data_IF_804898125407
#
_entry.id   IF_804898125407
#
_cell.length_a   1.000
_cell.length_b   1.000
_cell.length_c   1.000
_cell.angle_alpha   90.00
_cell.angle_beta   90.00
_cell.angle_gamma   90.00
#
_symmetry.space_group_name_H-M   'P 1'
#
loop_
_entity.id
_entity.type
_entity.pdbx_description
1 polymer ?
#
# COMPACT_ATOMS: atom_id res chain seq x y z
N UNK A 1 7.69 -7.39 32.51
CA UNK A 1 7.32 -7.62 31.56
C UNK A 1 8.35 -7.21 30.46
N UNK A 2 8.37 -8.24 29.74
CA UNK A 2 9.45 -7.84 28.02
C UNK A 2 9.26 -6.53 27.50
N UNK A 3 10.43 -6.24 27.08
CA UNK A 3 9.94 -4.74 26.36
C UNK A 3 9.63 -4.81 25.04
N UNK A 4 9.51 -6.01 24.51
CA UNK A 4 8.34 -6.58 22.74
C UNK A 4 7.09 -6.29 23.23
N UNK A 5 6.72 -6.19 24.50
CA UNK A 5 5.00 -6.40 24.61
C UNK A 5 4.84 -5.46 25.34
N UNK A 6 3.67 -4.82 25.32
CA UNK A 6 2.79 -3.63 25.76
C UNK A 6 1.50 -4.49 26.36
N UNK A 7 1.63 -5.81 26.66
CA UNK A 7 0.23 -6.64 27.19
C UNK A 7 0.99 -7.88 27.49
N UNK A 8 0.39 -8.58 28.61
CA UNK A 8 1.06 -10.10 29.21
C UNK A 8 0.24 -11.43 28.51
N UNK A 9 -1.03 -10.67 27.87
CA UNK A 9 -2.31 -11.64 27.43
C UNK A 9 -2.46 -11.26 26.22
N UNK A 10 -2.44 -11.95 24.96
CA UNK A 10 -2.83 -12.01 23.60
C UNK A 10 -3.99 -12.32 23.42
N UNK A 11 -5.00 -12.39 22.13
CA UNK A 11 -5.97 -11.82 21.86
C UNK A 11 -7.00 -12.95 21.21
N UNK A 12 -6.25 -14.40 22.11
CA UNK A 12 -6.52 -15.55 21.15
C UNK A 12 -7.55 -16.55 22.18
N UNK A 13 -8.13 -17.66 21.62
CA UNK A 13 -8.86 -18.72 22.23
C UNK A 13 -7.85 -19.01 23.30
N UNK A 14 -8.63 -19.49 24.57
CA UNK A 14 -8.01 -20.62 25.50
C UNK A 14 -7.39 -21.45 24.99
N UNK A 15 -6.17 -21.86 25.01
CA UNK A 15 -5.64 -23.07 24.81
C UNK A 15 -5.11 -22.73 23.01
N UNK A 16 -5.24 -21.48 22.36
CA UNK A 16 -4.60 -21.65 21.14
C UNK A 16 -3.28 -21.39 21.36
N UNK A 17 -2.33 -22.39 20.09
CA UNK A 17 -1.29 -22.59 20.16
C UNK A 17 -0.33 -21.27 19.54
N UNK A 18 -0.85 -19.94 18.65
CA UNK A 18 -0.38 -18.75 18.64
C UNK A 18 0.44 -18.30 19.55
N UNK A 19 -0.02 -18.41 20.74
CA UNK A 19 0.43 -17.32 21.91
C UNK A 19 1.77 -17.86 22.19
N UNK A 20 2.49 -19.31 22.07
CA UNK A 20 3.26 -19.85 22.25
C UNK A 20 4.23 -19.47 21.00
N UNK A 21 4.07 -18.88 20.24
CA UNK A 21 4.55 -18.77 18.29
C UNK A 21 5.50 -17.31 19.27
N UNK A 22 4.37 -16.25 19.70
CA UNK A 22 4.54 -14.81 19.92
C UNK A 22 5.46 -14.83 21.03
N UNK A 23 5.32 -15.88 22.18
CA UNK A 23 6.30 -15.79 22.98
C UNK A 23 7.63 -16.38 23.02
N UNK A 24 7.36 -17.11 21.79
CA UNK A 24 8.78 -17.95 21.65
C UNK A 24 9.79 -16.51 20.31
N UNK A 25 9.18 -16.11 19.91
CA UNK A 25 9.82 -14.92 19.14
C UNK A 25 10.15 -14.00 19.62
N UNK A 26 9.61 -13.29 20.69
CA UNK A 26 9.65 -12.30 21.60
C UNK A 26 11.40 -13.12 22.43
N UNK A 27 11.29 -14.15 23.16
CA UNK A 27 12.54 -14.59 23.88
C UNK A 27 13.77 -14.89 22.53
N UNK A 28 13.14 -15.27 21.28
CA UNK A 28 14.41 -15.26 20.36
C UNK A 28 15.01 -13.89 20.11
N UNK A 29 14.59 -13.10 20.30
CA UNK A 29 14.44 -11.32 19.80
C UNK A 29 15.19 -11.10 21.20
N UNK A 30 15.11 -11.15 22.63
CA UNK A 30 15.79 -10.70 23.63
C UNK A 30 16.85 -11.40 23.95
N UNK A 31 17.01 -12.70 23.16
CA UNK A 31 18.09 -13.69 23.13
C UNK A 31 19.14 -12.78 22.34
N UNK A 32 18.97 -12.74 21.23
CA UNK A 32 19.61 -11.82 20.15
C UNK A 32 19.99 -10.17 20.52
N UNK A 33 19.52 -9.82 21.94
CA UNK A 33 19.65 -8.61 22.18
C UNK A 33 19.44 -7.44 21.84
N UNK A 34 17.93 -7.46 21.19
CA UNK A 34 17.21 -7.04 19.95
C UNK A 34 16.63 -6.12 20.91
N UNK A 35 16.70 -4.37 20.25
CA UNK A 35 15.49 -3.21 20.80
C UNK A 35 14.35 -3.87 20.62
N UNK A 36 13.08 -3.48 20.32
CA UNK A 36 11.83 -3.35 19.66
C UNK A 36 12.08 -2.59 18.66
N UNK A 37 12.41 -1.55 18.67
CA UNK A 37 12.89 -0.09 17.58
C UNK A 37 13.83 -0.55 16.13
N UNK A 38 14.03 -2.16 16.85
CA UNK A 38 15.33 -2.67 15.59
C UNK A 38 14.18 -3.73 14.71
N UNK A 39 13.13 -3.79 15.32
CA UNK A 39 11.94 -4.95 14.67
C UNK A 39 11.02 -4.38 14.00
N UNK A 40 10.70 -4.82 13.06
CA UNK A 40 9.44 -4.61 12.45
C UNK A 40 8.42 -5.66 11.97
N UNK A 41 7.63 -5.88 12.52
CA UNK A 41 6.63 -6.87 12.62
C UNK A 41 5.51 -6.88 11.46
N UNK A 42 5.59 -7.63 10.74
CA UNK A 42 4.55 -7.46 9.38
C UNK A 42 3.48 -8.73 9.79
N UNK A 43 2.15 -8.08 9.56
CA UNK A 43 1.32 -9.27 9.95
C UNK A 43 -0.02 -9.32 8.52
N UNK A 44 -0.01 -10.59 8.65
CA UNK A 44 -1.26 -10.90 7.47
C UNK A 44 -2.83 -10.78 8.13
N UNK A 45 -3.55 -11.28 7.51
CA UNK A 45 -5.13 -11.20 7.51
C UNK A 45 -5.45 -12.64 8.65
N UNK A 46 -5.67 -12.53 9.86
CA UNK A 46 -5.75 -14.28 10.35
C UNK A 46 -6.03 -14.08 11.98
N UNK A 47 -6.17 -15.12 12.69
CA UNK A 47 -5.86 -15.04 14.03
C UNK A 47 -4.91 -14.55 14.54
N UNK A 48 -3.92 -14.87 14.06
CA UNK A 48 -2.22 -14.70 14.50
C UNK A 48 -1.98 -13.24 13.94
N UNK A 49 -2.85 -12.15 13.03
CA UNK A 49 -2.44 -11.33 12.85
C UNK A 49 -2.74 -10.41 14.03
N UNK A 50 -3.86 -10.53 15.00
CA UNK A 50 -4.57 -9.83 15.48
C UNK A 50 -3.38 -9.46 16.57
N UNK A 51 -2.16 -9.94 16.85
CA UNK A 51 -1.28 -10.13 18.03
C UNK A 51 -0.49 -8.68 17.62
N UNK A 52 -0.30 -8.14 16.47
CA UNK A 52 0.11 -7.29 16.19
C UNK A 52 0.10 -6.11 17.32
N UNK A 53 -1.06 -5.50 17.86
CA UNK A 53 -1.44 -4.72 18.59
C UNK A 53 -0.58 -4.88 20.48
N UNK A 54 -0.37 -6.32 20.58
CA UNK A 54 0.27 -6.44 21.70
C UNK A 54 1.82 -6.36 21.95
N UNK A 55 2.65 -5.84 20.49
CA UNK A 55 3.85 -5.87 20.13
C UNK A 55 4.22 -4.50 20.60
N UNK A 56 5.38 -4.07 21.06
CA UNK A 56 6.20 -2.99 21.15
C UNK A 56 6.74 -2.73 20.25
N UNK A 57 7.14 -2.99 18.65
CA UNK A 57 7.88 -2.51 17.93
C UNK A 57 7.22 -1.86 16.88
N UNK A 58 7.33 -1.77 15.78
CA UNK A 58 6.83 -1.32 14.25
C UNK A 58 6.21 -2.03 14.23
N UNK A 59 5.16 -1.84 13.49
CA UNK A 59 4.12 -2.81 13.37
C UNK A 59 3.42 -2.33 11.77
N UNK A 60 3.05 -3.78 11.26
CA UNK A 60 2.12 -2.94 9.67
C UNK A 60 1.48 -4.43 9.79
N UNK A 61 -0.25 -3.92 9.80
CA UNK A 61 -1.23 -5.06 9.20
C UNK A 61 -1.56 -5.05 7.36
N UNK A 62 -1.07 -6.12 7.13
CA UNK A 62 -1.25 -6.25 6.03
C UNK A 62 -2.34 -6.55 5.49
N UNK A 63 -2.90 -6.98 4.32
CA UNK A 63 -3.75 -7.48 3.58
C UNK A 63 -3.50 -9.31 3.56
N UNK A 64 -4.65 -10.17 2.94
CA UNK A 64 -4.55 -11.28 3.19
C UNK A 64 -3.23 -11.65 2.07
N UNK A 65 -2.51 -12.97 2.45
CA UNK A 65 -1.49 -13.12 1.40
C UNK A 65 -0.52 -12.00 1.18
N UNK A 66 -0.25 -10.98 1.61
CA UNK A 66 0.48 -9.81 0.48
C UNK A 66 1.18 -9.37 2.28
N UNK A 67 1.72 -10.08 3.38
CA UNK A 67 2.27 -9.96 4.39
C UNK A 67 3.53 -9.46 4.17
N UNK A 68 3.93 -10.93 3.20
CA UNK A 68 5.63 -11.22 2.98
C UNK A 68 5.66 -10.26 2.05
N UNK A 69 4.64 -9.71 0.79
CA UNK A 69 5.39 -8.66 -0.12
C UNK A 69 5.52 -7.55 0.29
N UNK A 70 4.53 -7.03 1.59
CA UNK A 70 4.91 -5.74 2.27
C UNK A 70 5.99 -5.61 2.75
N UNK A 71 6.20 -7.18 3.56
CA UNK A 71 7.89 -7.01 4.44
C UNK A 71 8.85 -7.08 3.21
N UNK A 72 8.54 -7.63 2.38
CA UNK A 72 10.02 -7.77 1.09
C UNK A 72 10.09 -6.28 0.93
N UNK A 73 9.45 -5.29 0.52
CA UNK A 73 9.41 -4.30 0.17
C UNK A 73 10.10 -3.35 1.66
N UNK A 74 10.00 -3.60 2.67
CA UNK A 74 10.72 -3.02 3.93
C UNK A 74 11.77 -3.46 4.73
N UNK A 75 11.84 -4.81 3.82
CA UNK A 75 13.34 -5.11 4.44
C UNK A 75 14.11 -4.83 3.21
N UNK A 76 14.18 -4.82 1.67
CA UNK A 76 14.44 -4.08 0.58
C UNK A 76 15.04 -2.35 1.31
N UNK A 77 13.93 -2.06 1.74
CA UNK A 77 14.11 -0.46 2.42
C UNK A 77 15.07 0.34 3.43
N UNK A 78 14.97 -0.95 4.37
CA UNK A 78 15.36 -0.64 5.28
C UNK A 78 16.74 -1.00 5.34
N UNK A 79 17.87 -0.49 5.93
CA UNK A 79 19.54 -1.43 6.81
C UNK A 79 19.40 -2.04 7.59
N UNK A 80 20.48 -3.09 6.83
CA UNK A 80 20.58 -4.40 7.38
C UNK A 80 20.44 -4.90 9.01
N UNK A 81 20.57 -3.93 9.69
CA UNK A 81 20.74 -4.13 10.78
C UNK A 81 19.25 -4.03 11.54
N UNK A 82 18.15 -3.82 10.81
CA UNK A 82 16.83 -3.50 11.31
C UNK A 82 16.14 -5.32 10.96
N UNK A 83 15.21 -5.57 11.46
CA UNK A 83 14.84 -6.72 11.64
C UNK A 83 13.66 -7.13 11.43
N UNK A 84 13.25 -7.69 9.87
CA UNK A 84 11.83 -7.70 9.17
C UNK A 84 11.39 -9.23 9.85
N UNK A 85 10.31 -9.17 10.50
CA UNK A 85 9.59 -10.44 10.87
C UNK A 85 8.52 -10.28 9.76
N UNK A 86 7.71 -11.52 9.74
CA UNK A 86 6.63 -11.45 8.49
C UNK A 86 5.64 -12.85 9.60
N UNK A 87 4.63 -12.20 10.47
CA UNK A 87 3.19 -13.05 10.82
C UNK A 87 2.63 -13.53 9.86
N UNK A 88 2.65 -14.90 9.29
CA UNK A 88 1.07 -15.19 8.29
C UNK A 88 0.47 -16.33 8.65
N UNK A 89 -0.83 -17.06 8.49
CA UNK A 89 -1.71 -17.87 9.14
C UNK A 89 -1.27 -19.28 7.80
N UNK A 90 -1.45 -20.43 7.82
CA UNK A 90 -1.56 -21.13 6.96
C UNK A 90 -2.27 -20.75 5.52
N UNK A 91 -3.53 -20.15 5.72
CA UNK A 91 -4.17 -19.34 5.08
C UNK A 91 -3.84 -18.55 3.97
N UNK A 92 -2.67 -17.62 4.92
CA UNK A 92 -2.16 -16.28 4.42
C UNK A 92 -1.46 -16.91 3.27
N UNK A 93 -0.61 -17.64 3.48
CA UNK A 93 0.58 -18.95 3.40
C UNK A 93 -0.36 -19.29 1.91
N UNK A 94 -1.62 -19.64 1.64
CA UNK A 94 -2.05 -20.23 0.60
C UNK A 94 -2.45 -19.28 -0.15
N UNK A 95 -2.94 -18.60 -0.11
CA UNK A 95 -3.14 -16.78 -1.37
C UNK A 95 -1.82 -16.13 -1.05
N UNK A 96 -0.99 -16.14 -0.30
CA UNK A 96 0.05 -15.52 -0.13
C UNK A 96 1.09 -16.36 -1.06
N UNK A 97 1.15 -17.60 -1.61
CA UNK A 97 2.39 -18.40 -1.87
C UNK A 97 2.99 -17.85 -2.96
N UNK A 98 3.26 -17.01 -4.32
CA UNK A 98 3.46 -16.44 -5.00
C UNK A 98 4.87 -15.26 -3.97
N UNK A 99 4.21 -14.87 -3.61
CA UNK A 99 4.87 -13.80 -2.57
C UNK A 99 6.33 -14.50 -2.19
N UNK A 100 5.71 -15.28 -0.95
CA UNK A 100 6.56 -16.27 -0.49
C UNK A 100 7.87 -16.78 -1.26
N UNK A 101 7.00 -17.26 -2.71
CA UNK A 101 8.27 -17.84 -3.75
C UNK A 101 9.31 -17.22 -4.45
N UNK A 102 8.74 -15.65 -4.02
CA UNK A 102 9.44 -14.40 -5.16
C UNK A 102 10.51 -14.21 -3.68
N UNK A 103 10.17 -13.97 -3.00
CA UNK A 103 10.43 -13.52 -1.39
C UNK A 103 11.64 -14.54 -1.38
N UNK A 104 11.87 -15.68 -1.50
CA UNK A 104 12.64 -16.47 -1.32
C UNK A 104 13.77 -16.84 -2.72
N UNK A 105 12.90 -16.63 -3.71
CA UNK A 105 13.76 -16.47 -5.23
C UNK A 105 14.35 -14.94 -5.33
N UNK A 106 14.03 -14.23 -4.66
CA UNK A 106 15.46 -12.99 -4.57
C UNK A 106 15.82 -13.01 -3.17
N UNK A 107 15.85 -14.21 -2.60
CA UNK A 107 16.47 -13.88 -1.05
C UNK A 107 16.41 -12.44 -0.91
N UNK A 108 15.06 -12.13 -0.05
CA UNK A 108 15.11 -10.92 0.42
C UNK A 108 15.40 -11.05 1.91
N UNK A 109 15.87 -10.04 2.25
CA UNK A 109 16.20 -10.20 4.30
C UNK A 109 15.38 -10.12 4.90
N UNK A 110 14.49 -10.85 5.56
CA UNK A 110 13.43 -11.16 5.90
C UNK A 110 13.30 -12.53 6.66
N UNK A 111 12.23 -12.21 7.78
CA UNK A 111 12.12 -14.01 8.27
C UNK A 111 10.45 -14.52 8.03
N UNK A 112 9.80 -15.16 7.43
CA UNK A 112 8.35 -15.48 7.41
C UNK A 112 8.07 -16.79 9.15
N UNK A 113 7.30 -16.26 9.56
CA UNK A 113 7.04 -17.18 10.89
C UNK A 113 5.58 -17.52 10.09
N UNK A 114 5.03 -19.19 9.90
CA UNK A 114 3.93 -19.48 9.22
C UNK A 114 3.34 -20.42 10.50
N UNK A 115 2.28 -19.60 10.56
CA UNK A 115 1.09 -20.16 12.17
C UNK A 115 0.35 -21.02 11.48
N UNK A 116 0.66 -22.20 11.15
CA UNK A 116 0.43 -23.32 10.69
C UNK A 116 -1.09 -24.29 11.47
N UNK A 117 -2.00 -23.65 11.44
CA UNK A 117 -3.23 -24.61 12.76
C UNK A 117 -3.82 -25.43 11.95
N UNK A 118 -3.72 -25.57 11.00
CA UNK A 118 -4.47 -26.94 9.72
C UNK A 118 -5.75 -26.33 9.15
N UNK A 119 -5.60 -24.93 9.25
CA UNK A 119 -7.27 -24.58 8.67
C UNK A 119 -7.17 -22.93 8.58
N UNK A 120 -8.43 -21.97 8.43
CA UNK A 120 -8.49 -20.91 8.72
C UNK A 120 -9.73 -21.14 9.66
N UNK A 121 -8.96 -20.81 11.18
CA UNK A 121 -9.35 -20.84 12.05
C UNK A 121 -10.77 -19.30 12.41
N UNK A 122 -10.00 -18.03 11.54
CA UNK A 122 -10.70 -16.74 11.77
C UNK A 122 -12.17 -17.07 11.13
N UNK A 123 -12.62 -17.47 9.87
CA UNK A 123 -13.33 -17.41 9.15
C UNK A 123 -13.91 -18.57 9.38
N UNK A 124 -14.39 -19.25 10.72
CA UNK A 124 -14.66 -20.41 10.61
C UNK A 124 -14.59 -21.98 10.70
N UNK A 125 -13.11 -22.60 10.19
CA UNK A 125 -12.51 -23.45 10.04
C UNK A 125 -12.56 -23.99 9.02
N UNK A 126 -12.59 -23.21 7.76
CA UNK A 126 -12.29 -24.10 6.32
C UNK A 126 -10.61 -24.58 6.51
N UNK A 127 -11.17 -25.48 5.22
CA UNK A 127 -9.28 -26.21 5.00
C UNK A 127 -8.56 -24.97 4.27
N UNK A 128 -7.18 -24.69 4.53
CA UNK A 128 -6.14 -24.34 3.71
C UNK A 128 -5.44 -25.12 2.68
N UNK A 129 -4.57 -24.48 1.78
CA UNK A 129 -3.57 -25.29 0.91
C UNK A 129 -2.67 -26.50 1.41
N UNK A 130 -2.79 -25.72 3.13
CA UNK A 130 -1.57 -26.88 3.74
C UNK A 130 -2.03 -28.10 4.73
N UNK A 131 -3.78 -27.89 4.30
CA UNK A 131 -4.70 -28.73 5.37
C UNK A 131 -4.31 -30.16 4.49
N UNK A 132 -3.83 -30.88 5.46
CA UNK A 132 -3.45 -32.14 5.21
C UNK A 132 -4.80 -33.37 4.68
N UNK A 133 -4.36 -33.87 3.71
CA UNK A 133 -5.20 -35.17 3.21
C UNK A 133 -5.53 -35.91 4.08
N UNK A 134 -7.21 -35.76 4.53
CA UNK A 134 -7.99 -36.82 5.58
C UNK A 134 -8.14 -35.97 6.66
N UNK A 135 -7.19 -34.64 7.21
CA UNK A 135 -7.63 -33.59 8.43
C UNK A 135 -9.01 -33.17 7.81
N UNK A 136 -9.94 -33.43 9.47
CA UNK A 136 -11.47 -33.09 9.35
C UNK A 136 -11.36 -31.47 9.33
N UNK A 137 -12.39 -30.90 8.69
CA UNK A 137 -12.52 -29.76 8.80
C UNK A 137 -14.48 -29.51 8.80
N UNK A 138 -14.66 -27.82 8.88
CA UNK A 138 -15.94 -27.86 9.53
C UNK A 138 -16.70 -28.15 8.15
N UNK A 139 -15.78 -27.74 7.31
CA UNK A 139 -16.72 -27.64 5.48
C UNK A 139 -16.20 -29.10 4.92
N UNK A 140 -15.29 -29.43 5.36
CA UNK A 140 -14.76 -31.47 5.20
C UNK A 140 -15.08 -32.04 5.85
N UNK A 141 -16.05 -32.50 6.95
CA UNK A 141 -16.20 -33.31 8.01
C UNK A 141 -15.70 -34.65 7.36
N UNK A 142 -15.67 -35.22 6.12
CA UNK A 142 -15.03 -36.60 5.70
C UNK A 142 -13.32 -36.40 5.72
N UNK A 143 -13.06 -35.30 6.20
CA UNK A 143 -11.58 -34.72 5.58
C UNK A 143 -11.27 -34.14 4.26
N UNK A 144 -10.21 -33.79 4.58
CA UNK A 144 -9.51 -32.92 2.88
C UNK A 144 -9.41 -34.44 1.83
N UNK A 145 -9.98 -34.02 1.03
CA UNK A 145 -9.02 -35.16 -0.67
C UNK A 145 -8.19 -34.72 -1.10
N UNK A 146 -7.75 -33.28 -1.15
CA UNK A 146 -7.02 -32.59 -1.76
C UNK A 146 -5.20 -32.88 -0.75
N UNK A 147 -4.57 -33.10 -1.80
CA UNK A 147 -3.04 -32.84 -1.28
C UNK A 147 -2.66 -31.42 -0.94
N UNK A 148 -1.69 -31.30 0.17
CA UNK A 148 -1.36 -30.29 0.52
C UNK A 148 -0.04 -29.76 0.06
N UNK A 149 0.55 -28.60 0.17
CA UNK A 149 1.49 -27.94 -0.29
C UNK A 149 2.86 -28.26 0.91
N UNK A 150 3.98 -28.90 0.65
CA UNK A 150 4.92 -28.80 1.78
C UNK A 150 5.61 -27.23 1.77
N UNK A 151 5.56 -26.40 2.14
CA UNK A 151 5.74 -25.05 2.41
C UNK A 151 7.42 -25.11 2.45
N UNK A 152 7.57 -25.84 3.31
CA UNK A 152 9.17 -25.24 3.88
C UNK A 152 9.96 -26.32 2.15
N UNK A 153 9.95 -27.72 1.71
CA UNK A 153 10.36 -28.27 0.72
C UNK A 153 9.97 -26.54 -0.50
N UNK A 154 8.98 -26.01 -1.05
CA UNK A 154 9.04 -25.24 -1.82
C UNK A 154 9.72 -23.94 -1.93
N UNK A 155 9.84 -23.48 -0.50
CA UNK A 155 10.48 -22.31 -0.85
C UNK A 155 12.26 -22.80 -0.48
N UNK A 156 12.38 -23.68 -0.02
CA UNK A 156 13.87 -24.44 -0.59
C UNK A 156 14.13 -24.62 -1.84
N UNK A 157 13.79 -24.91 -2.57
CA UNK A 157 13.74 -25.35 -4.36
C UNK A 157 13.20 -23.66 -4.59
N UNK A 158 12.34 -22.62 -4.24
CA UNK A 158 12.31 -21.46 -4.61
C UNK A 158 13.91 -20.58 -4.14
N UNK A 159 15.14 -21.57 -3.66
CA UNK A 159 16.31 -20.86 -3.26
C UNK A 159 16.13 -19.95 -1.87
N UNK A 160 15.28 -20.59 -1.32
CA UNK A 160 15.67 -19.87 0.63
C UNK A 160 17.19 -20.13 0.93
N UNK A 161 17.26 -18.82 1.76
CA UNK A 161 19.09 -19.43 2.44
C UNK A 161 18.37 -20.13 3.64
N UNK A 162 17.23 -20.50 4.22
CA UNK A 162 17.02 -21.24 5.93
C UNK A 162 15.68 -21.11 5.65
N UNK A 163 15.09 -23.26 5.86
CA UNK A 163 13.92 -23.18 5.87
C UNK A 163 13.45 -23.89 7.43
N UNK A 164 12.77 -24.12 8.34
CA UNK A 164 12.46 -24.85 9.70
C UNK A 164 10.91 -24.78 9.65
N UNK A 165 10.78 -26.33 10.18
CA UNK A 165 9.36 -26.37 10.67
C UNK A 165 9.40 -27.25 12.14
N UNK A 166 9.13 -26.88 12.72
CA UNK A 166 8.57 -26.98 14.43
C UNK A 166 7.51 -27.35 15.11
N UNK A 167 7.05 -28.16 15.99
CA UNK A 167 5.78 -28.50 16.77
C UNK A 167 5.87 -27.38 17.38
N UNK A 168 5.05 -26.60 17.39
CA UNK A 168 4.53 -25.49 18.29
C UNK A 168 4.16 -25.75 19.89
N UNK A 169 4.67 -26.52 20.46
CA UNK A 169 4.82 -26.98 21.91
C UNK A 169 6.10 -26.55 22.53
N UNK A 170 6.30 -26.27 23.67
CA UNK A 170 7.57 -25.88 24.58
C UNK A 170 8.34 -24.72 23.58
N UNK A 171 9.35 -24.81 24.30
CA UNK A 171 10.52 -23.42 23.94
C UNK A 171 11.35 -24.26 22.08
N UNK A 172 11.11 -23.37 21.32
CA UNK A 172 11.34 -23.36 19.99
C UNK A 172 12.13 -22.22 19.47
N UNK A 173 12.82 -21.13 20.86
CA UNK A 173 12.87 -19.56 20.53
C UNK A 173 14.03 -19.47 19.17
N UNK A 174 14.84 -20.86 19.58
CA UNK A 174 16.08 -21.01 19.52
C UNK A 174 16.52 -20.89 18.01
N UNK A 175 15.47 -21.65 17.18
CA UNK A 175 14.83 -21.99 15.88
C UNK A 175 14.73 -20.89 15.30
N UNK A 176 13.46 -20.14 15.75
CA UNK A 176 13.57 -18.62 15.79
C UNK A 176 14.57 -17.87 15.66
N UNK A 177 15.83 -18.00 16.56
CA UNK A 177 16.54 -16.89 16.57
C UNK A 177 17.17 -17.33 15.39
N UNK A 178 17.54 -18.49 15.09
CA UNK A 178 18.73 -18.85 13.61
C UNK A 178 17.91 -18.23 12.63
N UNK A 179 16.89 -18.49 12.39
CA UNK A 179 16.03 -17.72 11.29
C UNK A 179 15.77 -16.50 10.64
N UNK A 180 15.98 -15.22 11.75
CA UNK A 180 16.36 -14.11 12.23
C UNK A 180 17.69 -13.86 12.20
N UNK A 181 18.80 -14.52 12.55
CA UNK A 181 20.50 -14.20 11.87
C UNK A 181 20.57 -14.67 10.85
N UNK A 182 19.35 -15.06 9.99
CA UNK A 182 20.07 -15.25 8.69
C UNK A 182 20.15 -14.19 7.86
N UNK A 183 20.99 -14.11 6.75
CA UNK A 183 21.13 -13.03 5.92
C UNK A 183 20.47 -13.78 4.71
N UNK A 184 19.11 -12.74 4.27
CA UNK A 184 18.33 -13.61 3.03
C UNK A 184 16.90 -13.97 3.78
N UNK A 185 16.50 -14.67 2.93
CA UNK A 185 14.80 -15.32 3.16
C UNK A 185 14.89 -16.39 4.51
N UNK A 186 14.50 -16.27 5.05
CA UNK A 186 14.42 -17.56 5.96
C UNK A 186 12.59 -17.87 6.02
N UNK A 187 12.43 -18.87 6.64
CA UNK A 187 11.13 -19.16 6.82
C UNK A 187 10.54 -20.45 8.16
N UNK A 188 10.13 -20.10 8.90
CA UNK A 188 10.10 -20.88 9.93
C UNK A 188 8.28 -21.71 9.96
N UNK A 189 8.38 -23.15 9.76
CA UNK A 189 6.82 -23.32 9.56
C UNK A 189 6.40 -23.90 11.30
N UNK A 190 5.46 -23.35 12.03
CA UNK A 190 5.29 -23.85 13.00
C UNK A 190 3.95 -24.58 13.33
N UNK A 191 3.72 -25.83 12.91
CA UNK A 191 2.73 -26.92 13.18
C UNK A 191 1.43 -26.44 14.59
N UNK A 192 0.84 -26.24 14.39
CA UNK A 192 0.20 -26.33 15.78
C UNK A 192 -1.56 -26.52 15.59
N UNK A 193 -2.66 -26.68 16.36
CA UNK A 193 -4.17 -27.26 16.15
C UNK A 193 -4.77 -25.95 16.96
N UNK A 194 -5.88 -25.11 15.72
CA UNK A 194 -6.86 -24.84 15.89
C UNK A 194 -7.68 -25.70 17.43
N UNK A 195 -7.60 -24.69 18.64
CA UNK A 195 -8.57 -25.30 19.78
C UNK A 195 -9.85 -24.94 19.55
N UNK A 196 -10.21 -24.13 18.30
CA UNK A 196 -12.04 -24.44 18.76
C UNK A 196 -12.56 -24.66 17.27
N UNK A 197 -11.89 -25.40 16.27
CA UNK A 197 -12.23 -26.15 15.54
C UNK A 197 -11.50 -27.11 14.89
N UNK A 198 -10.04 -26.91 14.87
CA UNK A 198 -8.98 -28.44 14.45
C UNK A 198 -9.27 -30.02 15.54
N UNK A 199 -9.29 -29.03 16.96
CA UNK A 199 -9.10 -30.41 17.92
C UNK A 199 -10.71 -30.84 17.97
N UNK A 200 -11.44 -30.57 17.91
CA UNK A 200 -13.28 -30.54 18.00
C UNK A 200 -12.97 -31.97 16.76
N UNK A 201 -12.98 -31.55 15.94
CA UNK A 201 -12.62 -32.58 14.15
C UNK A 201 -12.28 -33.54 14.57
N UNK A 202 -10.93 -33.26 14.83
CA UNK A 202 -9.67 -34.55 15.35
C UNK A 202 -9.36 -34.38 16.44
N UNK A 203 -10.48 -35.71 17.26
CA UNK A 203 -10.00 -35.46 18.59
C UNK A 203 -8.94 -37.10 18.52
N UNK A 204 -8.41 -36.62 19.58
CA UNK A 204 -7.49 -37.16 19.94
C UNK A 204 -5.86 -37.37 19.22
N UNK A 205 -5.89 -36.29 17.85
CA UNK A 205 -4.99 -36.23 16.95
C UNK A 205 -3.70 -35.90 17.80
N UNK A 206 -2.69 -36.37 17.57
CA UNK A 206 -1.57 -36.21 17.67
C UNK A 206 -0.46 -34.91 16.15
N UNK A 207 -0.24 -34.29 16.65
CA UNK A 207 0.80 -33.40 15.70
C UNK A 207 1.57 -33.82 14.59
N UNK A 208 2.80 -34.55 15.92
CA UNK A 208 3.81 -35.56 15.51
C UNK A 208 3.77 -36.58 14.31
N UNK A 209 2.28 -37.43 14.95
CA UNK A 209 2.08 -38.29 14.07
C UNK A 209 0.78 -37.99 12.51
N UNK A 210 0.63 -36.81 12.88
CA UNK A 210 0.17 -35.93 11.95
C UNK A 210 0.79 -35.80 10.65
N UNK A 211 2.15 -35.15 11.22
CA UNK A 211 3.04 -34.73 10.17
C UNK A 211 4.29 -36.00 9.64
N UNK A 212 4.14 -37.10 10.04
CA UNK A 212 4.67 -38.22 10.02
C UNK A 212 3.74 -38.45 8.91
N UNK A 213 2.45 -38.85 9.09
CA UNK A 213 1.16 -39.31 8.17
C UNK A 213 1.31 -38.83 7.10
N UNK A 214 1.50 -37.42 7.09
CA UNK A 214 1.45 -36.61 5.81
C UNK A 214 3.07 -36.12 5.34
N UNK A 215 3.97 -36.18 5.79
CA UNK A 215 5.10 -36.87 5.07
C UNK A 215 5.60 -35.14 4.91
N UNK A 216 5.81 -34.32 6.24
CA UNK A 216 6.16 -32.86 6.33
C UNK A 216 6.58 -32.80 7.97
N UNK A 217 7.35 -33.85 8.28
CA UNK A 217 8.43 -33.74 9.42
C UNK A 217 9.19 -32.67 10.17
N UNK A 218 8.93 -32.19 11.15
CA UNK A 218 9.84 -31.27 11.39
C UNK A 218 11.59 -31.97 11.54
N UNK A 219 11.83 -30.37 10.74
CA UNK A 219 13.23 -30.37 10.08
C UNK A 219 13.89 -28.90 9.93
N UNK A 220 15.48 -28.99 9.87
CA UNK A 220 15.67 -27.65 9.75
C UNK A 220 16.85 -28.54 8.21
N UNK A 221 16.45 -26.89 7.23
CA UNK A 221 17.01 -26.90 5.76
C UNK A 221 17.90 -25.70 5.27
N UNK A 222 18.81 -25.66 5.15
CA UNK A 222 19.78 -24.69 4.75
C UNK A 222 19.80 -24.73 3.07
N UNK A 223 19.61 -23.91 2.96
CA UNK A 223 20.19 -23.45 1.53
C UNK A 223 21.67 -23.20 1.13
N UNK A 224 21.65 -22.90 -0.06
CA UNK A 224 23.02 -22.20 -0.32
C UNK A 224 23.04 -20.75 -0.10
N UNK A 225 23.95 -20.07 0.46
CA UNK A 225 24.62 -19.08 1.03
C UNK A 225 24.98 -18.31 -0.27
N UNK A 226 23.66 -17.13 0.14
CA UNK A 226 23.93 -15.99 -1.09
C UNK A 226 23.69 -14.90 -0.99
N UNK A 227 24.36 -13.69 -1.12
CA UNK A 227 23.90 -12.51 -0.85
C UNK A 227 22.51 -12.15 -0.66
N UNK A 228 21.59 -11.56 0.25
CA UNK A 228 20.34 -10.95 0.63
C UNK A 228 20.57 -9.76 -0.62
N UNK A 229 19.22 -10.12 -1.20
CA UNK A 229 18.99 -9.03 -2.47
C UNK A 229 18.96 -7.31 -1.74
N UNK A 230 19.42 -6.66 -2.06
CA UNK A 230 19.46 -5.37 -1.84
C UNK A 230 18.91 -4.78 -3.52
N UNK A 231 17.89 -3.86 -2.88
CA UNK A 231 17.94 -2.49 -3.79
C UNK A 231 19.34 -2.12 -4.74
N UNK A 232 19.58 -1.43 -6.24
CA UNK A 232 20.45 -0.40 -6.60
C UNK A 232 20.30 0.90 -5.70
N UNK A 233 21.37 1.17 -5.17
CA UNK A 233 20.98 2.76 -4.37
C UNK A 233 20.54 3.50 -5.34
N UNK A 234 19.50 4.15 -5.29
CA UNK A 234 18.96 5.06 -5.63
C UNK A 234 19.37 6.55 -5.69
N UNK A 235 19.13 7.45 -6.23
CA UNK A 235 19.03 8.72 -6.01
C UNK A 235 18.43 9.30 -4.46
N UNK A 236 19.04 9.66 -3.48
CA UNK A 236 18.56 9.71 -1.98
C UNK A 236 17.45 11.14 -2.26
N UNK A 237 16.29 10.94 -2.04
CA UNK A 237 15.11 11.52 -2.29
C UNK A 237 14.90 12.05 -1.15
N UNK A 238 15.15 13.67 -1.10
CA UNK A 238 14.55 14.31 0.06
C UNK A 238 13.39 13.97 1.06
N UNK A 239 13.55 13.22 2.13
CA UNK A 239 12.05 12.99 3.31
C UNK A 239 11.47 13.49 2.87
N UNK A 240 10.36 13.41 3.12
CA UNK A 240 9.08 13.85 2.90
C UNK A 240 8.69 14.82 4.05
N UNK A 241 9.39 14.47 5.27
CA UNK A 241 9.48 15.49 6.57
C UNK A 241 10.20 16.59 6.39
N UNK A 242 11.30 16.43 5.21
CA UNK A 242 12.01 17.87 5.67
C UNK A 242 12.26 18.74 4.26
N UNK A 243 10.80 18.76 3.60
CA UNK A 243 10.63 19.19 2.05
C UNK A 243 10.27 20.76 2.60
N UNK A 244 10.97 21.53 1.95
CA UNK A 244 10.86 23.36 1.92
C UNK A 244 10.11 23.90 2.11
N UNK A 245 8.69 24.68 2.40
CA UNK A 245 7.26 25.10 2.12
C UNK A 245 7.71 26.02 0.89
N UNK A 246 7.21 25.81 0.04
CA UNK A 246 6.82 27.21 -1.23
C UNK A 246 6.54 28.43 -0.51
N UNK A 247 8.16 29.29 -1.07
CA UNK A 247 7.89 30.50 -0.16
C UNK A 247 6.94 31.10 -1.08
N UNK A 248 5.95 32.08 -0.14
CA UNK A 248 5.00 32.65 -0.74
C UNK A 248 5.73 34.27 -1.91
N UNK A 249 5.60 34.42 -2.74
CA UNK A 249 5.87 35.32 -3.82
C UNK A 249 4.95 36.43 -3.98
N UNK A 250 3.66 35.78 -4.23
CA UNK A 250 2.92 36.66 -4.74
C UNK A 250 1.33 37.06 -3.96
N UNK A 251 0.43 37.22 -3.98
CA UNK A 251 -0.83 37.66 -2.91
C UNK A 251 -2.02 37.40 -3.92
N UNK A 252 -2.99 35.93 -3.28
CA UNK A 252 -4.04 35.61 -3.86
C UNK A 252 -5.06 36.97 -3.54
N UNK A 253 -5.93 37.17 -4.67
CA UNK A 253 -7.08 38.43 -3.91
C UNK A 253 -8.51 37.17 -3.45
N UNK A 254 -8.13 35.74 -3.36
CA UNK A 254 -9.37 34.99 -2.89
C UNK A 254 -9.40 35.16 -1.23
N UNK A 255 -10.63 35.15 -0.80
CA UNK A 255 -10.74 35.45 0.54
C UNK A 255 -11.22 34.23 1.56
N UNK A 256 -12.04 33.03 0.84
CA UNK A 256 -12.61 32.31 0.98
C UNK A 256 -11.84 31.08 0.56
N UNK A 257 -12.93 29.43 0.27
CA UNK A 257 -12.35 29.01 -0.37
C UNK A 257 -12.92 29.10 -1.98
N UNK A 258 -12.15 28.25 -2.91
CA UNK A 258 -12.30 27.52 -4.25
C UNK A 258 -11.99 26.25 -4.53
N UNK A 259 -13.12 25.77 -5.15
CA UNK A 259 -13.05 24.52 -5.47
C UNK A 259 -13.05 24.55 -7.23
N UNK A 260 -11.97 24.14 -7.46
CA UNK A 260 -12.17 23.78 -9.15
C UNK A 260 -11.72 22.14 -9.60
N UNK A 261 -12.72 22.02 -10.78
CA UNK A 261 -12.42 20.42 -11.22
C UNK A 261 -11.73 21.09 -12.55
N UNK A 262 -10.60 20.25 -12.83
CA UNK A 262 -10.42 19.93 -14.06
C UNK A 262 -10.39 19.20 -15.08
N UNK A 263 -11.05 18.62 -16.15
CA UNK A 263 -11.50 17.88 -16.77
C UNK A 263 -10.89 17.50 -18.30
N UNK A 264 -10.10 16.48 -18.66
CA UNK A 264 -9.69 16.30 -20.31
C UNK A 264 -9.32 15.03 -20.43
N UNK A 265 -8.17 14.70 -21.31
CA UNK A 265 -8.32 13.25 -21.73
C UNK A 265 -6.66 12.58 -20.85
N UNK A 266 -6.50 11.49 -20.85
CA UNK A 266 -5.32 10.65 -20.07
C UNK A 266 -4.18 10.91 -21.09
N UNK A 267 -2.66 11.38 -20.39
CA UNK A 267 -1.87 12.13 -21.49
C UNK A 267 -1.73 13.50 -22.21
N UNK A 268 -2.82 14.69 -21.45
CA UNK A 268 -3.37 15.66 -22.03
C UNK A 268 -2.53 16.89 -20.88
N UNK A 269 -1.94 15.97 -19.93
CA UNK A 269 -1.00 17.25 -18.55
C UNK A 269 -2.28 17.51 -17.85
N UNK A 270 -3.29 17.16 -17.52
CA UNK A 270 -4.65 17.77 -16.48
C UNK A 270 -3.77 17.39 -15.16
N UNK A 271 -3.33 16.46 -14.86
CA UNK A 271 -2.54 16.21 -12.86
C UNK A 271 -1.15 17.15 -13.18
N UNK A 272 -0.38 17.54 -14.06
CA UNK A 272 0.80 18.07 -14.13
C UNK A 272 0.41 19.43 -13.98
N UNK A 273 -0.74 20.03 -14.78
CA UNK A 273 -1.53 21.58 -14.55
C UNK A 273 -1.87 22.17 -13.23
N UNK A 274 -2.78 20.86 -12.83
CA UNK A 274 -3.15 21.02 -11.71
C UNK A 274 -2.37 21.00 -10.16
N UNK A 275 -1.50 20.46 -10.07
CA UNK A 275 -0.30 20.62 -9.70
C UNK A 275 0.36 21.61 -9.57
N UNK A 276 0.82 22.27 -10.71
CA UNK A 276 1.65 23.20 -10.90
C UNK A 276 0.76 24.83 -10.39
N UNK A 277 -0.56 24.34 -10.76
CA UNK A 277 -1.70 25.40 -10.14
C UNK A 277 -1.60 25.56 -8.65
N UNK A 278 -1.66 24.26 -8.40
CA UNK A 278 -1.60 24.13 -6.71
C UNK A 278 -0.59 25.02 -5.83
N UNK A 279 0.53 24.54 -6.48
CA UNK A 279 2.11 25.21 -6.24
C UNK A 279 1.81 26.82 -5.99
N UNK A 280 1.91 27.13 -7.43
CA UNK A 280 1.55 28.68 -7.70
C UNK A 280 0.16 29.07 -6.91
N UNK A 281 -0.69 28.56 -6.39
CA UNK A 281 -1.89 29.11 -5.38
C UNK A 281 -0.87 29.36 -4.08
N UNK A 282 -0.09 27.91 -3.57
CA UNK A 282 0.68 27.84 -2.54
C UNK A 282 1.60 29.41 -2.52
N UNK A 283 2.56 29.39 -3.54
CA UNK A 283 3.40 30.24 -3.51
C UNK A 283 2.26 31.56 -3.18
N UNK A 284 1.16 31.99 -3.41
CA UNK A 284 0.14 32.95 -3.36
C UNK A 284 -0.09 33.11 -1.78
N UNK A 285 0.23 32.57 -1.26
CA UNK A 285 0.06 32.48 0.34
C UNK A 285 -1.95 31.79 0.37
N UNK A 286 -2.14 30.79 -0.23
CA UNK A 286 -3.42 29.97 0.19
C UNK A 286 -2.88 28.57 0.27
N UNK A 287 -3.62 27.96 0.95
CA UNK A 287 -3.64 26.47 1.29
C UNK A 287 -4.29 25.69 0.11
N UNK A 288 -3.54 24.80 -0.07
CA UNK A 288 -4.48 24.06 -1.41
C UNK A 288 -3.74 22.66 -1.58
N UNK A 289 -5.00 22.17 -1.88
CA UNK A 289 -4.95 20.19 -2.02
C UNK A 289 -5.31 20.20 -3.58
N UNK A 290 -4.86 18.69 -4.38
CA UNK A 290 -5.25 18.47 -5.45
C UNK A 290 -4.71 17.10 -5.08
N UNK A 291 -6.33 16.51 -5.66
CA UNK A 291 -6.47 15.21 -5.97
C UNK A 291 -6.51 14.53 -7.24
N UNK A 292 -6.12 13.38 -7.63
CA UNK A 292 -6.31 13.06 -9.03
C UNK A 292 -7.43 12.14 -9.29
N UNK A 293 -8.30 11.59 -10.66
CA UNK A 293 -8.96 10.62 -10.82
C UNK A 293 -8.62 9.87 -12.23
N UNK A 294 -7.77 9.13 -12.42
CA UNK A 294 -7.96 8.51 -13.76
C UNK A 294 -8.18 7.34 -13.60
N UNK A 295 -7.83 6.10 -15.15
CA UNK A 295 -7.65 5.15 -14.71
C UNK A 295 -6.55 4.52 -14.96
N UNK A 296 -6.48 3.68 -14.63
CA UNK A 296 -5.56 2.39 -14.47
C UNK A 296 -4.51 2.26 -15.65
N UNK A 297 -5.27 2.61 -16.91
CA UNK A 297 -4.47 2.18 -18.03
C UNK A 297 -3.98 3.24 -18.41
N UNK A 298 -2.74 3.20 -18.69
CA UNK A 298 -1.69 4.68 -19.31
C UNK A 298 -2.33 5.08 -20.61
N UNK A 299 -2.33 6.36 -20.78
CA UNK A 299 -2.57 6.93 -22.00
C UNK A 299 -4.41 6.89 -23.01
N UNK A 300 -5.07 6.24 -21.85
CA UNK A 300 -6.48 6.19 -22.64
C UNK A 300 -7.60 6.62 -21.40
N UNK A 301 -8.63 6.95 -21.50
CA UNK A 301 -9.68 7.68 -20.91
C UNK A 301 -9.72 9.12 -20.23
N UNK A 302 -10.32 9.51 -19.79
CA UNK A 302 -10.31 10.38 -18.51
C UNK A 302 -9.26 10.91 -18.16
N UNK A 303 -8.76 12.08 -17.69
CA UNK A 303 -7.83 12.44 -16.71
C UNK A 303 -8.70 13.76 -15.61
N UNK A 304 -8.74 13.64 -14.70
CA UNK A 304 -9.68 14.72 -13.70
C UNK A 304 -8.70 14.94 -12.49
N UNK A 305 -8.73 16.46 -12.12
CA UNK A 305 -8.08 16.99 -10.92
C UNK A 305 -8.73 17.50 -10.49
N UNK A 306 -8.95 17.69 -9.28
CA UNK A 306 -9.51 18.29 -8.30
C UNK A 306 -8.64 19.26 -7.16
N UNK A 307 -8.99 20.55 -7.32
CA UNK A 307 -8.02 21.03 -6.43
C UNK A 307 -8.87 22.16 -5.46
N UNK A 308 -8.46 22.25 -4.36
CA UNK A 308 -9.36 23.13 -3.62
C UNK A 308 -8.53 23.90 -3.21
N UNK A 309 -8.50 25.59 -3.18
CA UNK A 309 -7.55 26.81 -2.69
C UNK A 309 -8.55 27.33 -1.89
N UNK A 310 -7.91 28.03 -0.71
CA UNK A 310 -8.28 28.02 0.30
C UNK A 310 -7.37 28.69 1.12
N UNK A 311 -8.19 30.73 2.05
CA UNK A 311 -7.12 31.38 2.79
C UNK A 311 -6.77 30.57 4.41
N UNK A 312 -7.58 29.58 4.67
CA UNK A 312 -7.34 28.85 5.56
C UNK A 312 -7.24 27.22 5.71
N UNK A 313 -6.96 26.60 6.61
CA UNK A 313 -6.42 25.41 6.64
C UNK A 313 -7.50 24.70 6.01
N UNK A 314 -7.20 23.44 5.13
CA UNK A 314 -8.37 22.21 4.30
C UNK A 314 -8.39 20.94 4.79
N UNK A 315 -9.57 20.88 6.12
CA UNK A 315 -9.24 19.67 6.22
C UNK A 315 -10.29 18.89 6.00
N UNK A 316 -10.88 19.33 4.77
CA UNK A 316 -11.62 18.09 3.79
C UNK A 316 -11.53 18.62 2.04
N UNK A 317 -10.49 17.71 1.76
CA UNK A 317 -10.27 18.00 0.01
C UNK A 317 -11.69 17.57 -1.11
N UNK A 318 -12.58 16.96 -0.24
CA UNK A 318 -13.75 16.58 -1.01
C UNK A 318 -14.29 17.90 -1.43
N UNK A 319 -15.15 17.36 -3.09
CA UNK A 319 -15.57 18.54 -3.99
C UNK A 319 -17.23 17.84 -4.12
N UNK A 320 -18.06 18.45 -3.49
CA UNK A 320 -19.88 18.20 -4.28
C UNK A 320 -19.69 19.07 -4.73
N UNK A 321 -20.44 20.46 -4.76
CA UNK A 321 -20.20 20.98 -6.08
C UNK A 321 -19.10 21.90 -6.44
N UNK A 322 -18.50 21.80 -6.90
CA UNK A 322 -17.78 22.80 -7.47
C UNK A 322 -17.99 23.95 -7.79
N UNK A 323 -17.01 25.49 -7.97
CA UNK A 323 -17.14 27.04 -8.20
C UNK A 323 -16.66 26.88 -9.36
N UNK A 324 -15.88 25.90 -10.07
CA UNK A 324 -15.26 26.16 -11.34
C UNK A 324 -14.97 24.84 -11.37
N UNK A 325 -15.38 24.34 -12.80
CA UNK A 325 -15.26 23.42 -14.21
C UNK A 325 -14.19 23.65 -15.36
N UNK A 326 -13.46 23.39 -15.46
CA UNK A 326 -12.71 23.28 -16.80
C UNK A 326 -12.45 22.41 -17.27
N UNK A 327 -13.10 21.65 -18.32
CA UNK A 327 -12.59 20.77 -19.57
C UNK A 327 -12.53 21.13 -20.53
N UNK A 328 -11.30 20.47 -21.16
CA UNK A 328 -10.54 20.46 -22.41
C UNK A 328 -10.95 19.20 -23.13
N UNK A 329 -11.16 18.49 -23.11
CA UNK A 329 -11.59 17.22 -23.97
C UNK A 329 -13.08 16.55 -23.76
N UNK A 330 -12.89 15.59 -24.72
CA UNK A 330 -14.61 15.03 -25.15
C UNK A 330 -14.30 14.06 -23.69
N UNK A 331 -13.48 13.62 -23.43
CA UNK A 331 -13.21 12.57 -22.63
C UNK A 331 -13.49 12.79 -20.74
N UNK A 332 -12.74 14.33 -20.86
CA UNK A 332 -13.21 14.81 -19.54
C UNK A 332 -14.66 15.42 -19.89
N UNK A 333 -15.40 15.96 -20.44
CA UNK A 333 -16.39 16.20 -20.77
C UNK A 333 -17.64 14.58 -20.31
N UNK A 334 -17.45 13.89 -21.05
CA UNK A 334 -18.29 12.66 -20.69
C UNK A 334 -17.63 12.32 -19.35
N UNK A 335 -16.68 12.43 -18.68
CA UNK A 335 -16.29 11.89 -17.05
C UNK A 335 -17.39 12.93 -16.04
N UNK A 336 -17.22 13.99 -16.48
CA UNK A 336 -17.51 14.91 -15.54
C UNK A 336 -19.27 15.58 -16.16
N UNK A 337 -19.65 14.73 -17.08
CA UNK A 337 -21.20 15.47 -16.80
C UNK A 337 -22.11 15.24 -16.37
N UNK A 338 -21.62 14.29 -15.20
CA UNK A 338 -23.06 14.43 -14.17
C UNK A 338 -22.55 15.57 -13.23
N UNK A 339 -21.42 15.94 -13.10
CA UNK A 339 -20.53 16.83 -12.30
C UNK A 339 -21.34 18.50 -12.43
N UNK A 340 -21.28 18.35 -13.81
CA UNK A 340 -21.60 19.67 -14.45
C UNK A 340 -22.97 19.83 -14.82
N UNK A 341 -23.86 18.80 -15.11
CA UNK A 341 -25.40 18.95 -14.85
C UNK A 341 -26.06 19.08 -13.75
N UNK A 342 -25.40 18.91 -12.74
CA UNK A 342 -25.84 19.50 -10.96
C UNK A 342 -25.10 20.48 -10.57
N UNK A 343 -24.21 21.17 -11.33
CA UNK A 343 -23.94 22.75 -11.19
C UNK A 343 -25.41 23.68 -10.86
N UNK A 344 -25.93 23.73 -9.60
CA UNK A 344 -26.78 25.07 -9.48
C UNK A 344 -25.75 26.24 -9.81
N UNK A 345 -24.78 26.47 -9.87
CA UNK A 345 -23.86 28.24 -10.12
C UNK A 345 -22.32 27.98 -10.40
N UNK A 346 -21.64 28.94 -10.04
CA UNK A 346 -20.32 28.98 -10.56
C UNK A 346 -20.09 29.14 -11.92
N UNK A 347 -18.85 28.57 -12.16
CA UNK A 347 -18.53 28.94 -13.67
C UNK A 347 -18.04 27.88 -14.52
N UNK A 348 -18.29 27.03 -15.67
CA UNK A 348 -17.91 25.98 -16.23
C UNK A 348 -16.80 26.88 -17.37
N UNK A 349 -15.74 26.40 -17.71
CA UNK A 349 -14.87 27.01 -18.74
C UNK A 349 -14.78 25.26 -19.36
N UNK A 350 -14.88 25.63 -21.05
CA UNK A 350 -15.37 24.68 -21.47
C UNK A 350 -14.66 24.96 -23.29
N UNK A 351 -13.45 24.04 -23.58
CA UNK A 351 -13.02 24.24 -25.07
C UNK A 351 -13.97 24.44 -25.92
N UNK A 352 -14.02 25.41 -26.81
CA UNK A 352 -14.63 25.74 -27.90
C UNK A 352 -14.59 24.64 -29.07
N UNK A 353 -13.96 23.50 -29.21
CA UNK A 353 -14.20 22.12 -29.72
C UNK A 353 -15.46 21.12 -29.38
N UNK A 354 -15.98 21.65 -28.18
CA UNK A 354 -16.39 20.80 -27.54
C UNK A 354 -17.70 21.07 -27.48
N UNK A 355 -19.25 20.34 -27.16
CA UNK A 355 -20.37 20.57 -27.07
C UNK A 355 -20.46 21.59 -25.58
N UNK A 356 -21.31 22.21 -25.69
CA UNK A 356 -21.83 22.78 -24.29
C UNK A 356 -23.40 22.09 -23.92
N UNK A 357 -22.70 21.77 -22.74
CA UNK A 357 -23.35 21.18 -21.85
C UNK A 357 -24.72 21.22 -21.27
N UNK A 358 -25.64 20.76 -20.66
CA UNK A 358 -26.44 21.84 -20.08
C UNK A 358 -25.95 21.83 -18.07
N UNK A 359 -26.33 22.46 -17.89
CA UNK A 359 -25.84 22.97 -16.41
C UNK A 359 -26.44 24.49 -16.16
N UNK A 360 -26.23 24.63 -14.73
CA UNK A 360 -26.96 25.92 -13.94
C UNK A 360 -25.85 26.73 -13.76
N UNK A 361 -24.45 26.40 -14.24
CA UNK A 361 -23.43 27.37 -14.28
C UNK A 361 -23.19 28.21 -15.38
N UNK A 362 -22.59 29.20 -15.43
CA UNK A 362 -22.08 30.34 -15.93
C UNK A 362 -21.23 29.90 -17.22
N UNK A 363 -21.47 29.56 -18.27
CA UNK A 363 -20.75 28.58 -19.30
C UNK A 363 -19.56 30.28 -19.81
N UNK A 364 -18.54 29.60 -20.01
CA UNK A 364 -17.25 30.27 -21.15
C UNK A 364 -16.56 29.65 -21.57
N UNK A 365 -16.95 29.53 -22.40
CA UNK A 365 -16.21 28.60 -24.28
C UNK A 365 -14.81 29.87 -24.51
N UNK A 366 -13.95 29.03 -24.65
CA UNK A 366 -12.42 29.53 -24.79
C UNK A 366 -11.89 28.65 -25.32
N UNK A 367 -10.78 29.19 -26.42
CA UNK A 367 -10.11 27.58 -27.24
C UNK A 367 -8.65 27.71 -26.61
N UNK A 368 -8.81 26.26 -25.82
CA UNK A 368 -7.82 25.72 -25.09
C UNK A 368 -6.74 25.11 -25.38
N UNK A 369 -7.12 24.17 -26.43
CA UNK A 369 -6.77 23.07 -27.67
C UNK A 369 -5.56 24.03 -28.97
N UNK A 370 -6.01 24.80 -29.51
CA UNK A 370 -5.87 25.88 -30.43
C UNK A 370 -3.97 25.83 -30.61
N UNK A 371 -3.84 26.84 -30.15
CA UNK A 371 -2.21 27.12 -29.97
C UNK A 371 -1.52 26.27 -29.68
N UNK A 372 -2.21 25.72 -28.21
CA UNK A 372 -1.21 25.15 -27.30
C UNK A 372 -0.99 23.60 -27.26
N UNK A 373 -2.28 22.76 -28.13
CA UNK A 373 -2.05 21.56 -28.61
C UNK A 373 -2.95 20.76 -27.10
N UNK A 374 -2.72 19.04 -27.11
CA UNK A 374 -3.60 18.63 -27.09
C UNK A 374 -2.80 18.62 -25.61
N UNK A 375 -1.15 18.26 -25.32
CA UNK A 375 -0.58 18.19 -24.58
C UNK A 375 -0.82 19.65 -23.73
N UNK A 376 -1.04 20.65 -23.60
CA UNK A 376 -0.75 21.82 -23.03
C UNK A 376 -2.19 22.74 -22.79
N UNK A 377 -3.01 21.63 -23.36
CA UNK A 377 -4.44 22.56 -23.17
C UNK A 377 -4.87 22.68 -21.43
N UNK A 378 -5.06 21.62 -21.10
CA UNK A 378 -5.00 22.01 -19.38
C UNK A 378 -4.07 23.24 -18.97
N UNK A 379 -2.88 23.18 -19.30
CA UNK A 379 -2.08 24.09 -18.49
C UNK A 379 -2.51 25.48 -19.06
N UNK A 380 -2.59 25.30 -20.36
CA UNK A 380 -3.16 26.79 -21.11
C UNK A 380 -4.78 27.20 -20.35
N UNK A 381 -5.73 26.15 -20.56
CA UNK A 381 -6.66 26.02 -19.62
C UNK A 381 -6.82 26.97 -18.34
N UNK A 382 -6.09 26.54 -17.41
CA UNK A 382 -5.68 27.20 -16.12
C UNK A 382 -4.97 28.87 -16.18
N UNK A 383 -4.23 28.82 -17.30
CA UNK A 383 -3.20 30.06 -17.43
C UNK A 383 -4.58 31.31 -17.87
N UNK A 384 -5.65 30.67 -18.65
CA UNK A 384 -6.90 31.56 -18.69
C UNK A 384 -7.52 31.74 -18.06
N UNK A 385 -7.89 31.16 -17.26
CA UNK A 385 -8.74 31.20 -16.35
C UNK A 385 -7.78 32.03 -14.80
N UNK A 386 -6.45 32.20 -14.35
CA UNK A 386 -5.96 32.41 -13.74
C UNK A 386 -5.79 34.16 -14.28
N UNK A 387 -5.62 34.09 -15.56
CA UNK A 387 -5.55 35.88 -16.03
C UNK A 387 -7.13 36.16 -16.15
N UNK A 388 -8.03 35.88 -16.22
CA UNK A 388 -9.18 36.64 -15.95
C UNK A 388 -9.90 36.40 -15.09
N UNK A 389 -9.61 35.49 -13.77
CA UNK A 389 -10.44 35.67 -12.45
C UNK A 389 -9.36 36.22 -11.27
N UNK A 390 -7.76 35.94 -11.77
CA UNK A 390 -6.93 36.73 -10.74
C UNK A 390 -6.65 35.76 -9.62
N UNK A 391 -7.40 34.87 -9.25
CA UNK A 391 -7.53 34.12 -8.23
C UNK A 391 -5.93 33.43 -7.99
N UNK A 392 -5.72 33.02 -9.07
CA UNK A 392 -4.38 32.87 -8.74
C UNK A 392 -3.33 33.74 -9.52
N UNK A 393 -2.46 34.48 -9.14
CA UNK A 393 -1.54 35.48 -10.13
C UNK A 393 -1.19 34.59 -11.15
N UNK A 394 -1.11 35.19 -12.48
CA UNK A 394 -0.65 34.75 -13.79
C UNK A 394 0.31 34.76 -13.41
N UNK A 395 1.44 35.53 -13.25
CA UNK A 395 2.78 35.56 -13.14
C UNK A 395 3.21 34.18 -12.36
N UNK A 396 2.71 34.27 -10.94
CA UNK A 396 2.51 32.96 -10.02
C UNK A 396 2.92 31.61 -10.78
N UNK A 397 2.01 31.55 -11.63
CA UNK A 397 1.38 30.53 -12.35
C UNK A 397 3.09 30.31 -13.58
N UNK A 398 2.69 31.30 -14.23
CA UNK A 398 3.98 31.06 -15.03
C UNK A 398 5.33 30.92 -14.76
N UNK A 399 5.44 31.14 -13.66
CA UNK A 399 7.22 31.42 -12.53
C UNK A 399 6.66 29.41 -12.58
N UNK A 400 5.54 29.15 -11.72
CA UNK A 400 5.76 27.58 -11.05
C UNK A 400 6.37 26.84 -12.58
N UNK A 401 5.31 27.21 -13.58
CA UNK A 401 5.17 26.38 -14.87
C UNK A 401 6.90 26.25 -15.40
N UNK A 402 7.65 27.34 -15.48
CA UNK A 402 8.97 27.51 -15.63
C UNK A 402 10.12 27.08 -14.79
N UNK A 403 9.73 27.07 -13.52
CA UNK A 403 10.43 26.14 -12.74
C UNK A 403 10.54 24.64 -12.61
N UNK A 404 9.36 24.16 -13.06
CA UNK A 404 8.95 23.18 -13.76
C UNK A 404 10.07 22.10 -14.75
N UNK A 405 10.20 20.82 -14.78
CA UNK A 405 10.64 20.00 -16.00
C UNK A 405 9.83 20.07 -16.74
N UNK A 406 9.08 20.65 -16.90
CA UNK A 406 7.77 20.61 -18.15
C UNK A 406 7.57 21.36 -18.72
N UNK A 407 7.98 22.64 -17.78
CA UNK A 407 8.68 24.38 -18.46
C UNK A 407 9.05 23.90 -19.96
N UNK A 408 10.38 23.82 -19.98
CA UNK A 408 11.34 23.53 -20.91
C UNK A 408 10.59 23.15 -22.32
N UNK A 409 9.52 22.50 -22.21
CA UNK A 409 8.55 21.70 -23.40
C UNK A 409 7.10 22.28 -23.63
N UNK A 410 7.09 23.46 -22.64
CA UNK A 410 5.77 24.62 -22.79
C UNK A 410 6.36 25.71 -24.14
N UNK A 411 5.66 25.92 -25.11
CA UNK A 411 6.03 27.01 -25.55
C UNK A 411 6.02 28.16 -24.86
N UNK A 412 7.20 29.32 -25.18
CA UNK A 412 7.10 30.49 -24.40
C UNK A 412 6.23 31.84 -25.38
N UNK A 413 5.51 31.29 -25.75
CA UNK A 413 4.64 32.02 -26.66
C UNK A 413 2.79 31.96 -26.03
N UNK A 414 2.87 30.85 -25.56
CA UNK A 414 1.78 30.15 -24.14
C UNK A 414 2.26 30.89 -22.74
N UNK A 415 3.18 31.45 -22.58
CA UNK A 415 3.50 31.92 -21.58
C UNK A 415 3.37 33.78 -21.23
N UNK A 416 3.31 33.77 -22.18
CA UNK A 416 3.63 35.25 -22.51
C UNK A 416 2.36 36.08 -22.15
N UNK A 417 2.57 37.17 -20.92
CA UNK A 417 1.19 37.25 -20.33
C UNK A 417 0.75 38.74 -20.74
#
# INVERSE_FOLDING_TARGET
MSDFLTTSSFPYCKGCGHHLIDRNLVRALEGMGCSPLDVVLVTDIGCHGIADRAFATHTVHGLHGRSVALGAGIGMALPPEKKVVVFIGDGGATIGLQHILEAARLNVDLTVVVHNNMLYGMTGGQPSGLTPEGFRTVITPEGSQLPHHDLCRLVMDAGAAYAARVVGLGNFSDVLREAVEVEGFSLVEVLELCVAYAAKWNPGLRLKELAQAAGYEPGVWRGTRRPAFRLPPGEEKPSLLEMEPIPVRYTSPLEGRMALVVGGSAGEGVQRAAELFARAAIGSGLEATKKGSYPVTVGVGFSTAEVVLSRRPIAYHGIAQPDVVVITSEDGLRHEAERVLRMEGGTLWIDESLPVPETGAEVRVRDFRGRAGPRNAALYALLTLARETGVVPPEAFVEAIQASPIGRHVPPELLSL
#
